data_IF_460033135908
#
_entry.id   IF_460033135908
#
_cell.length_a   1.000
_cell.length_b   1.000
_cell.length_c   1.000
_cell.angle_alpha   90.00
_cell.angle_beta   90.00
_cell.angle_gamma   90.00
#
_symmetry.space_group_name_H-M   'P 1'
#
loop_
_entity.id
_entity.type
_entity.pdbx_description
1 polymer ?
#
# COMPACT_ATOMS: atom_id res chain seq x y z
N UNK A 1 -81.96 45.15 15.52
CA UNK A 1 -80.93 44.75 14.50
C UNK A 1 -79.87 43.94 15.12
N UNK A 2 -79.47 43.08 14.46
CA UNK A 2 -78.52 41.78 14.41
C UNK A 2 -77.52 41.58 15.34
N UNK A 3 -78.03 40.37 16.39
CA UNK A 3 -77.08 39.52 17.20
C UNK A 3 -75.95 39.26 16.56
N UNK A 4 -74.81 40.20 17.10
CA UNK A 4 -73.38 39.91 16.64
C UNK A 4 -73.16 38.74 17.25
N UNK A 5 -73.38 37.26 16.44
CA UNK A 5 -72.73 36.13 17.42
C UNK A 5 -71.51 35.96 17.22
N UNK A 6 -71.11 35.68 18.53
CA UNK A 6 -69.12 35.86 19.09
C UNK A 6 -68.80 34.80 18.46
N UNK A 7 -68.63 34.61 16.79
CA UNK A 7 -67.86 33.57 16.28
C UNK A 7 -66.67 33.24 16.50
N UNK A 8 -65.73 34.86 16.68
CA UNK A 8 -64.53 34.39 17.61
C UNK A 8 -64.20 33.02 18.66
N UNK A 9 -65.16 32.88 19.39
CA UNK A 9 -64.71 32.07 20.29
C UNK A 9 -64.23 30.17 19.85
N UNK A 10 -65.35 29.99 18.99
CA UNK A 10 -65.30 28.65 18.09
C UNK A 10 -63.73 28.68 17.53
N UNK A 11 -63.47 30.02 16.47
CA UNK A 11 -62.00 30.16 15.66
C UNK A 11 -60.40 29.82 16.46
N UNK A 12 -61.20 30.65 18.00
CA UNK A 12 -59.88 30.49 19.44
C UNK A 12 -60.00 28.98 19.55
N UNK A 13 -60.83 28.36 19.97
CA UNK A 13 -60.52 27.09 20.06
C UNK A 13 -59.98 25.94 19.16
N UNK A 14 -60.53 26.27 18.02
CA UNK A 14 -59.83 25.49 16.85
C UNK A 14 -58.60 25.91 16.26
N UNK A 15 -58.08 27.40 16.73
CA UNK A 15 -57.01 27.48 16.67
C UNK A 15 -55.95 26.80 18.00
N UNK A 16 -56.75 26.89 19.32
CA UNK A 16 -55.50 26.04 20.20
C UNK A 16 -55.47 24.62 19.83
N UNK A 17 -56.60 24.13 19.35
CA UNK A 17 -56.39 22.38 18.70
C UNK A 17 -55.61 22.50 17.97
N UNK A 18 -55.08 23.07 16.59
CA UNK A 18 -54.46 22.95 16.02
C UNK A 18 -52.99 22.80 16.19
N UNK A 19 -52.87 23.62 17.35
CA UNK A 19 -51.19 23.91 17.93
C UNK A 19 -51.14 22.99 18.84
N UNK A 20 -52.12 22.55 19.41
CA UNK A 20 -51.40 20.87 20.43
C UNK A 20 -51.04 19.67 19.26
N UNK A 21 -51.69 19.96 18.04
CA UNK A 21 -51.32 18.84 17.13
C UNK A 21 -49.84 18.93 16.30
N UNK A 22 -49.17 19.55 16.38
CA UNK A 22 -48.08 20.10 15.64
C UNK A 22 -46.85 19.95 16.44
N UNK A 23 -46.83 18.91 17.39
CA UNK A 23 -45.47 18.47 18.39
C UNK A 23 -45.19 17.32 17.68
N UNK A 24 -45.32 16.99 16.97
CA UNK A 24 -44.77 15.12 16.17
C UNK A 24 -43.56 15.45 15.03
N UNK A 25 -43.06 16.67 15.17
CA UNK A 25 -42.04 16.18 14.10
C UNK A 25 -40.94 14.95 14.52
N UNK A 26 -40.88 14.58 13.08
CA UNK A 26 -39.91 12.53 13.50
C UNK A 26 -38.80 13.34 13.87
N UNK A 27 -38.26 13.01 15.00
CA UNK A 27 -36.57 13.21 15.38
C UNK A 27 -35.74 13.72 14.17
N UNK A 28 -34.98 14.65 14.21
CA UNK A 28 -33.87 14.88 13.22
C UNK A 28 -32.99 14.34 13.74
N UNK A 29 -32.79 12.78 13.21
CA UNK A 29 -31.81 11.66 13.94
C UNK A 29 -30.81 12.33 13.03
N UNK A 30 -29.45 12.84 13.31
CA UNK A 30 -28.54 12.65 12.70
C UNK A 30 -27.88 11.68 12.12
N UNK A 31 -28.14 11.48 10.74
CA UNK A 31 -27.69 10.48 10.32
C UNK A 31 -26.19 10.59 10.29
N UNK A 32 -25.56 9.44 11.02
CA UNK A 32 -24.37 9.20 11.32
C UNK A 32 -23.62 9.21 9.84
N UNK A 33 -22.65 10.12 10.10
CA UNK A 33 -21.62 9.66 8.47
C UNK A 33 -21.70 8.43 8.06
N UNK A 34 -22.09 8.32 6.56
CA UNK A 34 -22.03 7.04 5.75
C UNK A 34 -21.26 6.31 6.68
N UNK A 35 -21.16 5.19 7.22
CA UNK A 35 -20.49 4.26 7.38
C UNK A 35 -19.51 4.15 6.38
N UNK A 36 -18.21 4.71 6.23
CA UNK A 36 -17.37 4.14 5.42
C UNK A 36 -17.02 2.44 5.21
N UNK A 37 -17.38 2.30 3.89
CA UNK A 37 -16.73 1.09 3.84
C UNK A 37 -16.03 0.49 4.69
N UNK A 38 -16.47 -0.54 5.89
CA UNK A 38 -16.14 -0.86 6.94
C UNK A 38 -14.78 -0.96 6.73
N UNK A 39 -13.95 -0.49 7.50
CA UNK A 39 -12.44 -0.51 7.53
C UNK A 39 -11.97 -2.12 7.35
N UNK A 40 -12.38 -2.71 6.58
CA UNK A 40 -11.69 -4.32 6.37
C UNK A 40 -10.47 -4.28 7.27
N UNK A 41 -10.46 -4.89 8.34
CA UNK A 41 -9.46 -5.33 8.44
C UNK A 41 -8.97 -6.27 7.82
N UNK A 42 -8.33 -5.86 6.75
CA UNK A 42 -7.46 -6.58 5.85
C UNK A 42 -6.54 -7.43 6.65
N UNK A 43 -7.33 -8.79 6.80
CA UNK A 43 -6.20 -9.63 7.20
C UNK A 43 -5.18 -9.38 6.91
N UNK A 44 -3.88 -9.37 7.72
CA UNK A 44 -2.86 -8.77 6.95
C UNK A 44 -2.64 -9.94 5.91
N UNK A 45 -2.65 -9.46 4.51
CA UNK A 45 -2.37 -9.85 3.00
C UNK A 45 -1.31 -11.15 3.74
N UNK A 46 -1.01 -12.48 3.37
CA UNK A 46 -0.10 -12.87 3.71
C UNK A 46 1.39 -12.74 3.08
N UNK A 47 1.63 -11.60 3.63
CA UNK A 47 2.95 -10.97 2.71
C UNK A 47 4.32 -11.34 3.31
N UNK A 48 4.38 -12.89 4.01
CA UNK A 48 5.25 -13.62 4.49
C UNK A 48 5.97 -14.59 3.12
N UNK A 49 6.76 -15.46 3.36
CA UNK A 49 7.40 -16.08 2.78
C UNK A 49 8.69 -16.95 3.21
N UNK A 50 8.78 -17.99 3.08
CA UNK A 50 9.50 -19.01 4.17
C UNK A 50 11.36 -19.37 3.13
N UNK A 51 11.16 -18.93 1.83
CA UNK A 51 12.30 -18.50 1.03
C UNK A 51 12.58 -17.13 0.92
N UNK A 52 14.32 -16.74 0.96
CA UNK A 52 15.29 -15.36 0.87
C UNK A 52 14.58 -14.52 -1.19
N UNK A 53 14.26 -15.81 -1.71
CA UNK A 53 13.55 -15.29 -2.59
C UNK A 53 11.92 -15.03 -3.22
N UNK A 54 11.52 -15.42 -2.05
CA UNK A 54 9.98 -15.17 -1.98
C UNK A 54 9.24 -16.27 -3.23
N UNK A 55 9.83 -16.71 -3.30
CA UNK A 55 9.02 -18.40 -4.63
C UNK A 55 7.52 -18.67 -4.12
N UNK A 56 7.72 -19.10 -2.66
CA UNK A 56 6.43 -19.36 -2.00
C UNK A 56 5.49 -18.49 -1.18
N UNK A 57 5.80 -16.83 -1.74
CA UNK A 57 4.87 -15.37 -1.29
C UNK A 57 3.55 -15.74 -1.89
N UNK A 58 2.69 -15.71 -1.56
CA UNK A 58 1.02 -15.99 -1.71
C UNK A 58 0.44 -14.25 -1.31
N UNK A 59 1.04 -13.80 -1.03
CA UNK A 59 0.19 -11.94 -0.99
C UNK A 59 -0.52 -11.43 -1.60
N UNK A 60 -1.26 -10.57 -1.90
CA UNK A 60 -2.47 -10.05 -2.68
C UNK A 60 -1.55 -8.57 -2.96
N UNK A 61 -0.46 -8.54 -2.73
CA UNK A 61 0.11 -7.21 -2.99
C UNK A 61 0.01 -6.49 -5.00
N UNK A 62 -0.25 -5.69 -5.36
CA UNK A 62 -0.41 -5.67 -6.44
C UNK A 62 0.44 -4.43 -7.33
N UNK A 63 1.23 -3.94 -6.67
CA UNK A 63 1.84 -2.59 -6.89
C UNK A 63 3.72 -2.61 -6.26
N UNK A 64 4.26 -2.53 -6.97
CA UNK A 64 5.55 -2.55 -7.07
C UNK A 64 6.29 -1.52 -7.18
N UNK A 65 5.72 -0.27 -7.00
CA UNK A 65 5.46 0.72 -7.49
C UNK A 65 5.38 1.51 -8.63
N UNK A 66 4.93 0.72 -9.49
CA UNK A 66 3.62 0.76 -10.51
C UNK A 66 2.81 0.26 -10.43
N UNK A 67 1.67 -0.14 -11.09
CA UNK A 67 0.56 -0.73 -11.49
C UNK A 67 0.94 -2.35 -12.08
N UNK A 68 0.65 -3.46 -11.16
CA UNK A 68 1.17 -4.69 -11.32
C UNK A 68 -0.02 -4.67 -12.89
N UNK A 69 -0.10 -5.57 -13.84
CA UNK A 69 -0.25 -6.13 -14.65
C UNK A 69 -0.86 -7.83 -14.77
N UNK A 70 -1.81 -8.15 -15.05
CA UNK A 70 -2.09 -9.64 -14.62
C UNK A 70 -1.24 -10.99 -15.53
N UNK A 71 -0.85 -11.62 -14.74
CA UNK A 71 0.25 -12.80 -15.38
C UNK A 71 -0.19 -13.34 -16.61
N UNK A 72 -1.65 -13.71 -16.56
CA UNK A 72 -2.43 -14.09 -18.06
C UNK A 72 -2.82 -13.01 -19.11
N UNK A 73 -1.61 -11.82 -18.96
CA UNK A 73 -1.91 -11.26 -20.67
C UNK A 73 -1.26 -11.83 -21.46
N UNK A 74 -1.44 -11.77 -22.79
CA UNK A 74 -0.97 -12.61 -24.00
C UNK A 74 0.64 -11.63 -24.06
N UNK A 75 1.51 -10.09 -23.84
CA UNK A 75 2.14 -9.86 -23.90
C UNK A 75 3.58 -10.42 -22.71
N UNK A 76 3.09 -10.89 -21.73
CA UNK A 76 4.13 -11.56 -20.78
C UNK A 76 4.65 -12.85 -21.19
N UNK A 77 6.06 -12.93 -21.25
CA UNK A 77 6.48 -14.09 -21.36
C UNK A 77 6.38 -15.25 -19.86
N UNK A 78 6.28 -14.95 -18.95
CA UNK A 78 6.44 -16.00 -17.97
C UNK A 78 4.45 -15.70 -17.56
N UNK A 79 3.79 -17.25 -17.59
CA UNK A 79 2.24 -17.22 -17.54
C UNK A 79 2.16 -18.68 -16.77
N UNK A 80 1.25 -19.08 -16.50
CA UNK A 80 0.70 -19.84 -15.49
C UNK A 80 1.11 -21.08 -16.68
N UNK A 81 0.95 -20.96 -17.65
CA UNK A 81 0.88 -22.31 -18.58
C UNK A 81 2.30 -22.61 -18.53
N UNK A 82 4.01 -21.33 -18.24
CA UNK A 82 4.92 -21.67 -19.07
C UNK A 82 5.48 -22.30 -17.30
N UNK A 83 4.82 -21.62 -16.26
CA UNK A 83 5.28 -21.73 -14.93
C UNK A 83 3.98 -22.15 -13.75
N UNK A 84 3.80 -23.25 -14.38
CA UNK A 84 3.05 -24.14 -13.47
C UNK A 84 3.15 -23.94 -11.96
N UNK A 85 2.13 -23.72 -10.82
CA UNK A 85 2.30 -24.12 -9.54
C UNK A 85 3.23 -23.06 -9.43
N UNK A 86 3.05 -21.92 -9.84
CA UNK A 86 4.16 -20.72 -9.06
C UNK A 86 3.23 -19.60 -8.87
N UNK A 87 2.09 -19.76 -8.23
CA UNK A 87 0.86 -18.96 -7.84
C UNK A 87 0.38 -18.02 -8.88
N UNK A 88 0.97 -18.27 -10.44
CA UNK A 88 0.27 -16.95 -11.23
C UNK A 88 -1.26 -17.79 -11.87
N UNK A 89 -2.05 -16.35 -12.38
CA UNK A 89 -3.19 -16.65 -12.51
C UNK A 89 -4.04 -15.28 -13.58
N UNK A 90 -5.12 -15.40 -13.10
CA UNK A 90 -5.95 -13.93 -13.84
C UNK A 90 -6.19 -12.64 -12.52
N UNK A 91 -4.99 -12.64 -12.08
CA UNK A 91 -4.60 -11.51 -11.24
C UNK A 91 -3.35 -10.85 -11.05
N UNK A 92 -3.39 -9.87 -10.67
CA UNK A 92 -1.79 -8.78 -10.59
C UNK A 92 -1.09 -8.87 -9.49
N UNK A 93 -0.78 -10.20 -8.68
CA UNK A 93 -0.27 -10.49 -7.44
C UNK A 93 1.13 -10.74 -8.12
N UNK A 94 1.96 -9.68 -7.43
CA UNK A 94 3.63 -10.10 -7.41
C UNK A 94 3.46 -11.47 -6.83
N UNK A 95 4.87 -12.22 -7.94
CA UNK A 95 5.36 -13.25 -7.59
C UNK A 95 6.49 -13.81 -8.00
N UNK A 96 7.27 -14.72 -7.63
CA UNK A 96 8.98 -14.79 -7.98
C UNK A 96 9.17 -16.40 -8.77
N UNK A 97 8.48 -16.19 -10.00
CA UNK A 97 8.65 -17.64 -10.86
C UNK A 97 9.31 -18.41 -10.98
N UNK A 98 10.53 -17.35 -11.24
CA UNK A 98 11.99 -17.64 -12.16
C UNK A 98 13.13 -17.65 -11.23
N UNK A 99 12.66 -17.73 -10.36
CA UNK A 99 14.06 -17.56 -8.96
C UNK A 99 14.64 -16.66 -9.14
N UNK A 100 14.29 -15.25 -9.15
CA UNK A 100 14.98 -14.12 -9.24
C UNK A 100 15.73 -13.91 -8.15
N UNK A 101 16.69 -13.51 -8.09
CA UNK A 101 17.70 -12.80 -6.58
C UNK A 101 16.90 -11.63 -5.95
N UNK A 102 16.59 -11.07 -6.82
CA UNK A 102 15.64 -9.72 -6.26
C UNK A 102 14.20 -9.97 -5.85
N UNK A 103 13.82 -11.16 -5.58
CA UNK A 103 12.74 -11.56 -5.28
C UNK A 103 11.71 -11.53 -6.05
N UNK A 104 10.60 -11.07 -4.94
CA UNK A 104 8.96 -11.23 -6.22
C UNK A 104 9.02 -9.98 -6.87
N UNK A 105 8.72 -10.07 -7.73
CA UNK A 105 8.44 -8.70 -8.96
C UNK A 105 7.00 -9.48 -9.34
N UNK A 106 6.49 -8.25 -10.27
CA UNK A 106 5.65 -8.03 -11.60
C UNK A 106 5.52 -7.36 -12.76
N UNK A 107 4.74 -7.59 -14.17
CA UNK A 107 4.63 -7.28 -14.70
C UNK A 107 4.14 -5.33 -14.71
N UNK A 108 4.96 -5.34 -15.64
CA UNK A 108 4.16 -3.23 -15.48
C UNK A 108 4.34 -3.03 -17.10
N UNK A 109 3.21 -2.19 -17.61
CA UNK A 109 3.47 -0.90 -18.41
C UNK A 109 3.59 0.15 -18.21
N UNK A 110 3.84 1.04 -17.24
CA UNK A 110 3.94 2.18 -16.74
C UNK A 110 5.52 2.41 -16.30
N UNK A 111 6.68 1.19 -16.41
CA UNK A 111 7.78 1.66 -15.99
C UNK A 111 8.40 2.09 -17.18
N UNK A 112 9.33 3.18 -17.28
CA UNK A 112 9.97 3.18 -19.45
C UNK A 112 10.98 2.25 -19.79
N UNK A 113 11.44 1.84 -18.71
CA UNK A 113 12.01 0.62 -19.34
C UNK A 113 12.15 -0.56 -19.76
N UNK A 114 11.81 -0.99 -18.71
CA UNK A 114 11.36 -2.85 -18.66
C UNK A 114 9.60 -2.41 -18.30
N UNK A 115 9.51 -3.96 -18.96
CA UNK A 115 7.77 -4.18 -18.96
C UNK A 115 7.47 -4.96 -17.38
N UNK A 116 8.49 -4.65 -16.11
CA UNK A 116 8.50 -5.59 -15.24
C UNK A 116 9.42 -4.63 -13.71
N UNK A 117 8.96 -4.70 -12.82
CA UNK A 117 9.73 -4.43 -11.50
C UNK A 117 9.42 -4.81 -10.57
N UNK A 118 10.27 -5.40 -9.73
CA UNK A 118 10.62 -5.87 -8.19
C UNK A 118 9.57 -5.50 -7.29
N UNK A 119 8.76 -6.06 -6.51
CA UNK A 119 7.96 -5.68 -5.76
C UNK A 119 8.70 -5.89 -4.22
N UNK A 120 8.54 -4.97 -3.17
CA UNK A 120 8.69 -4.99 -1.83
C UNK A 120 7.53 -5.30 -1.19
N UNK A 121 7.85 -6.85 -0.12
CA UNK A 121 6.59 -7.16 0.12
C UNK A 121 6.25 -5.97 1.14
N UNK A 122 4.65 -5.98 1.64
CA UNK A 122 4.12 -5.26 2.44
C UNK A 122 4.50 -5.79 3.75
N UNK A 123 5.57 -5.59 4.65
CA UNK A 123 5.44 -5.67 5.84
C UNK A 123 4.50 -4.60 6.39
N UNK A 124 2.92 -5.37 6.99
CA UNK A 124 2.32 -4.55 7.96
C UNK A 124 3.28 -2.90 8.80
N UNK A 125 2.95 -2.08 8.00
CA UNK A 125 3.67 -0.79 8.80
C UNK A 125 4.66 -0.80 9.60
N UNK A 126 5.92 -1.29 9.47
CA UNK A 126 7.27 -1.25 10.80
C UNK A 126 8.15 -1.92 10.23
N UNK A 127 8.83 -2.42 8.87
CA UNK A 127 10.58 -2.49 8.74
C UNK A 127 11.27 -1.14 8.33
N UNK A 128 11.09 -0.39 9.70
CA UNK A 128 12.08 0.71 9.71
C UNK A 128 13.08 1.28 8.68
N UNK A 129 12.16 2.90 9.22
CA UNK A 129 13.35 3.72 8.39
C UNK A 129 14.34 3.92 9.23
N UNK A 130 15.29 3.76 7.87
CA UNK A 130 16.86 3.78 7.79
C UNK A 130 17.01 3.69 6.32
N UNK A 131 16.43 4.33 5.12
CA UNK A 131 17.39 4.51 4.11
C UNK A 131 17.49 6.27 3.92
N UNK A 132 18.30 6.87 5.11
CA UNK A 132 18.63 8.02 4.45
C UNK A 132 19.82 8.36 3.57
N UNK A 133 19.47 9.41 2.96
CA UNK A 133 20.26 9.21 1.20
C UNK A 133 22.14 9.07 1.78
N UNK A 134 22.52 8.24 1.08
CA UNK A 134 23.45 8.85 0.79
C UNK A 134 24.27 9.51 -0.44
N UNK A 135 24.64 10.75 0.04
CA UNK A 135 25.17 11.71 -0.99
C UNK A 135 26.56 10.78 -1.85
N UNK A 136 26.49 11.30 -3.23
CA UNK A 136 27.27 10.95 -4.09
C UNK A 136 28.75 10.99 -4.07
N UNK A 137 29.60 9.93 -4.48
CA UNK A 137 30.61 9.76 -4.91
C UNK A 137 30.86 9.96 -6.61
N UNK A 138 30.90 11.13 -6.89
CA UNK A 138 31.52 10.85 -8.56
C UNK A 138 33.16 10.84 -8.39
N UNK A 139 33.53 10.74 -9.73
CA UNK A 139 34.93 10.69 -10.21
C UNK A 139 36.60 10.55 -9.46
N UNK A 140 36.75 9.95 -10.30
CA UNK A 140 38.04 8.66 -9.42
C UNK A 140 39.41 9.70 -9.62
N UNK A 141 40.54 9.43 -9.30
CA UNK A 141 42.11 9.66 -9.39
C UNK A 141 43.05 8.96 -8.87
N UNK A 142 43.55 7.83 -9.68
CA UNK A 142 45.30 7.94 -9.40
C UNK A 142 46.06 7.29 -7.78
N UNK A 143 46.58 6.40 -8.02
CA UNK A 143 47.06 5.70 -7.55
C UNK A 143 48.71 6.52 -7.67
N UNK A 144 48.90 7.02 -6.11
CA UNK A 144 50.30 7.80 -6.17
C UNK A 144 50.83 6.95 -4.91
N UNK A 145 51.99 5.41 -4.93
CA UNK A 145 52.63 4.89 -4.26
C UNK A 145 53.82 5.94 -3.89
N UNK A 146 53.44 6.59 -2.73
CA UNK A 146 54.43 7.25 -1.21
C UNK A 146 55.28 5.67 -0.59
N UNK A 147 56.53 5.52 -1.20
CA UNK A 147 57.42 5.06 -0.38
C UNK A 147 57.85 5.92 0.80
N UNK A 148 57.94 4.92 2.17
CA UNK A 148 58.78 5.09 3.14
C UNK A 148 60.50 4.70 2.93
N UNK A 149 61.09 5.28 3.31
CA UNK A 149 62.71 4.69 3.12
C UNK A 149 63.11 4.69 4.77
N UNK A 150 63.79 3.49 5.05
CA UNK A 150 64.98 3.31 6.04
C UNK A 150 64.70 4.10 7.36
N UNK A 151 64.90 2.86 8.68
CA UNK A 151 65.50 3.47 9.59
C UNK A 151 65.66 2.35 10.49
N UNK A 152 66.81 1.49 10.54
CA UNK A 152 67.30 0.95 12.02
C UNK A 152 66.57 -0.45 12.12
N UNK A 153 67.47 -1.59 12.74
CA UNK A 153 68.54 -1.63 13.24
C UNK A 153 68.32 -3.44 13.63
N UNK A 154 70.01 -3.85 13.13
CA UNK A 154 69.84 -5.77 13.64
C UNK A 154 71.28 -6.18 14.45
N UNK A 155 71.03 -5.99 15.60
CA UNK A 155 71.78 -7.06 16.64
C UNK A 155 70.91 -8.72 16.49
N UNK A 156 71.77 -9.72 15.98
CA UNK A 156 72.99 -10.07 16.64
C UNK A 156 72.57 -11.95 17.18
N UNK A 157 73.69 -12.48 17.21
CA UNK A 157 73.10 -13.97 18.22
C UNK A 157 72.74 -14.86 17.15
N UNK A 158 72.76 -16.17 16.84
CA UNK A 158 73.88 -17.30 17.15
C UNK A 158 73.18 -18.40 16.92
N UNK A 159 74.54 -19.10 16.74
CA UNK A 159 74.20 -20.91 16.66
C UNK A 159 74.28 -21.46 15.25
#
# INVERSE_FOLDING_TARGET
MARSASRLAPLLLLLCLAALLAVSGPAFVPSAPSAAPSAVVQTPRDETFLDDLGRDYRGRQTLSGYKCRLWTSHENGITPSTHPGAGLGDHSYCRNPDWDPGGIWCYTSEHPLTNWEHCAPIQAAGATDEAGPRPRAASGASSALARPRAGGAVPGEAA
#
